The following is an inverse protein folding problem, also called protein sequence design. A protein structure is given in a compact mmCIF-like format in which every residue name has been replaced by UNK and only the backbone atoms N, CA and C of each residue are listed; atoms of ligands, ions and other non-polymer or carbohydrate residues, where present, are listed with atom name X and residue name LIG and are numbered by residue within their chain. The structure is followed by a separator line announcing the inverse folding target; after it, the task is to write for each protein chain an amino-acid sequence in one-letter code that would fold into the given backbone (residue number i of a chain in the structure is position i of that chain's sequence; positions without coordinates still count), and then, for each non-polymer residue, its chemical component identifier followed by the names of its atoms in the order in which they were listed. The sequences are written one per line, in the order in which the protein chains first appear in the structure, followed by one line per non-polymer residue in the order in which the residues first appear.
data_IF_128046027226
#
_entry.id   IF_128046027226
#
_cell.length_a   1.000
_cell.length_b   1.000
_cell.length_c   1.000
_cell.angle_alpha   90.00
_cell.angle_beta   90.00
_cell.angle_gamma   90.00
#
_symmetry.space_group_name_H-M   'P 1'
#
loop_
_entity.id
_entity.type
_entity.pdbx_description
1 polymer ?
#
# COMPACT_ATOMS: atom_id res chain seq x y z
N UNK A 1 -19.96 24.12 -4.82
CA UNK A 1 -20.42 22.81 -4.24
C UNK A 1 -21.28 22.55 -5.56
N UNK A 2 -21.46 21.51 -6.04
CA UNK A 2 -22.49 21.43 -7.39
C UNK A 2 -23.32 20.80 -6.27
N UNK A 3 -24.36 20.90 -6.04
CA UNK A 3 -25.73 20.04 -5.57
C UNK A 3 -25.97 18.65 -6.44
N UNK A 4 -25.83 17.69 -5.67
CA UNK A 4 -25.92 16.66 -6.03
C UNK A 4 -27.28 16.06 -6.55
N UNK A 5 -27.67 15.61 -7.98
CA UNK A 5 -29.38 15.24 -7.94
C UNK A 5 -29.55 14.40 -7.49
N UNK A 6 -31.10 14.12 -6.82
CA UNK A 6 -31.19 12.75 -6.45
C UNK A 6 -30.84 11.55 -7.49
N UNK A 7 -31.02 11.82 -8.66
CA UNK A 7 -30.90 10.86 -9.62
C UNK A 7 -29.49 10.73 -9.67
N UNK A 8 -28.30 11.33 -9.71
CA UNK A 8 -26.99 10.65 -9.13
C UNK A 8 -26.42 10.26 -8.19
N UNK A 9 -27.18 10.92 -6.93
CA UNK A 9 -27.33 9.57 -6.25
C UNK A 9 -27.47 7.95 -6.41
N UNK A 10 -28.99 8.01 -7.01
CA UNK A 10 -29.46 6.53 -7.25
C UNK A 10 -28.53 5.95 -7.63
N UNK A 11 -27.95 6.69 -8.84
CA UNK A 11 -26.74 6.28 -9.94
C UNK A 11 -25.44 5.71 -9.56
N UNK A 12 -25.26 6.23 -8.34
CA UNK A 12 -24.42 6.42 -7.72
C UNK A 12 -24.01 5.04 -6.44
N UNK A 13 -25.66 4.64 -6.08
CA UNK A 13 -25.90 3.47 -5.52
C UNK A 13 -26.28 2.72 -6.52
N UNK A 14 -26.09 2.58 -7.83
CA UNK A 14 -26.24 1.47 -8.60
C UNK A 14 -27.39 0.99 -9.02
N UNK A 15 -28.22 1.88 -9.06
CA UNK A 15 -29.79 1.86 -9.70
C UNK A 15 -29.35 2.06 -11.15
N UNK A 16 -29.79 1.82 -12.07
CA UNK A 16 -29.60 1.83 -13.67
C UNK A 16 -30.39 3.36 -13.62
N UNK A 17 -29.89 4.30 -14.57
CA UNK A 17 -30.38 5.64 -14.89
C UNK A 17 -31.71 5.34 -15.41
N UNK A 18 -32.34 4.60 -16.15
CA UNK A 18 -33.63 4.76 -16.42
C UNK A 18 -34.65 4.54 -15.22
N UNK A 19 -34.54 3.51 -15.01
CA UNK A 19 -35.24 3.10 -13.49
C UNK A 19 -34.98 4.24 -12.65
N UNK A 20 -34.10 4.88 -11.73
CA UNK A 20 -33.97 6.22 -11.08
C UNK A 20 -34.75 7.45 -11.50
N UNK A 21 -34.78 7.42 -13.02
CA UNK A 21 -36.08 8.56 -13.47
C UNK A 21 -36.63 8.38 -13.75
N UNK A 22 -36.78 6.89 -13.83
CA UNK A 22 -38.98 6.72 -13.75
C UNK A 22 -39.78 7.00 -12.39
N UNK A 23 -38.51 6.38 -11.18
CA UNK A 23 -38.70 5.97 -9.43
C UNK A 23 -39.00 7.86 -9.38
N UNK A 24 -37.98 8.53 -9.99
CA UNK A 24 -38.16 10.14 -9.52
C UNK A 24 -39.44 10.82 -10.08
N UNK A 25 -40.04 10.72 -11.09
CA UNK A 25 -41.03 11.11 -12.19
C UNK A 25 -42.09 10.27 -11.20
N UNK A 26 -42.32 9.16 -10.47
CA UNK A 26 -43.56 8.49 -10.00
C UNK A 26 -43.67 9.35 -8.66
N UNK A 27 -43.07 9.50 -8.17
CA UNK A 27 -42.85 9.92 -6.77
C UNK A 27 -42.82 11.32 -6.79
N UNK A 28 -42.51 12.06 -7.91
CA UNK A 28 -42.96 13.56 -8.03
C UNK A 28 -41.56 14.13 -7.27
N UNK A 29 -40.20 13.67 -7.26
CA UNK A 29 -39.24 14.36 -7.11
C UNK A 29 -39.19 14.87 -5.92
N UNK A 30 -39.82 13.31 -4.49
CA UNK A 30 -40.14 14.24 -2.90
C UNK A 30 -38.67 13.43 -2.60
N UNK A 31 -37.29 13.05 -3.43
CA UNK A 31 -36.17 12.80 -2.60
C UNK A 31 -35.67 11.38 -2.85
N UNK A 32 -34.39 11.47 -2.35
CA UNK A 32 -33.75 10.28 -3.40
C UNK A 32 -34.35 8.91 -2.28
N UNK A 33 -34.77 9.04 -0.59
CA UNK A 33 -35.56 7.99 -0.17
C UNK A 33 -37.15 7.10 -0.67
N UNK A 34 -37.58 8.85 -1.07
CA UNK A 34 -39.33 8.32 -1.88
C UNK A 34 -38.62 7.48 -3.19
N UNK A 35 -38.11 7.80 -3.97
CA UNK A 35 -37.13 7.14 -5.41
C UNK A 35 -36.59 5.50 -4.78
N UNK A 36 -36.01 5.19 -3.75
CA UNK A 36 -35.81 4.24 -3.27
C UNK A 36 -37.21 3.19 -2.98
N UNK A 37 -37.73 3.65 -2.21
CA UNK A 37 -39.18 3.11 -1.94
C UNK A 37 -39.91 2.55 -3.29
N UNK A 38 -40.36 3.51 -3.64
CA UNK A 38 -41.16 2.55 -5.23
C UNK A 38 -39.69 1.85 -6.10
N UNK A 39 -38.72 1.75 -6.24
CA UNK A 39 -37.64 0.67 -6.64
C UNK A 39 -37.41 -0.23 -6.16
N UNK A 40 -37.80 -0.35 -4.90
CA UNK A 40 -37.75 -1.57 -4.15
C UNK A 40 -39.22 -2.31 -4.46
N UNK A 41 -40.06 -1.81 -4.13
CA UNK A 41 -41.20 -2.19 -4.22
C UNK A 41 -41.53 -2.38 -5.62
N UNK A 42 -41.05 -1.99 -6.67
CA UNK A 42 -41.13 -2.38 -8.14
C UNK A 42 -40.08 -3.33 -8.36
N UNK A 43 -38.75 -4.14 -7.66
CA UNK A 43 -37.77 -4.27 -8.03
C UNK A 43 -37.95 -5.61 -8.95
N UNK A 44 -38.93 -6.29 -8.88
CA UNK A 44 -39.16 -7.97 -9.55
C UNK A 44 -39.91 -7.34 -10.68
N UNK A 45 -39.65 -6.35 -11.19
CA UNK A 45 -40.87 -6.20 -12.62
C UNK A 45 -39.45 -5.54 -13.70
N UNK A 46 -39.32 -6.91 -14.82
CA UNK A 46 -38.36 -7.26 -15.69
C UNK A 46 -38.98 -6.25 -16.64
N UNK A 47 -39.76 -5.68 -17.11
CA UNK A 47 -39.78 -5.01 -18.13
C UNK A 47 -39.49 -3.35 -17.71
N UNK A 48 -38.77 -3.33 -16.70
CA UNK A 48 -38.20 -1.65 -15.88
C UNK A 48 -37.14 -1.44 -16.52
N UNK A 49 -36.24 -2.76 -17.28
CA UNK A 49 -34.64 -2.19 -17.30
C UNK A 49 -34.54 -2.18 -19.02
N UNK A 50 -35.74 -1.97 -19.48
CA UNK A 50 -35.68 -1.26 -20.91
C UNK A 50 -35.04 0.19 -21.50
N UNK A 51 -33.98 0.04 -22.20
CA UNK A 51 -33.81 2.00 -22.10
C UNK A 51 -35.45 2.00 -23.36
N UNK A 52 -35.54 3.79 -23.24
CA UNK A 52 -37.17 4.35 -23.55
C UNK A 52 -36.20 4.37 -24.97
N UNK A 53 -37.24 3.29 -26.31
CA UNK A 53 -37.07 4.02 -27.95
C UNK A 53 -38.07 4.85 -28.04
N UNK A 54 -37.90 5.86 -28.80
CA UNK A 54 -38.87 6.62 -28.82
C UNK A 54 -38.22 7.74 -30.19
N UNK A 55 -38.69 8.00 -31.43
CA UNK A 55 -40.53 8.33 -30.98
C UNK A 55 -40.84 8.03 -32.43
N UNK A 56 -42.21 7.85 -32.05
CA UNK A 56 -43.37 8.26 -33.39
C UNK A 56 -44.37 6.65 -33.77
N UNK A 57 -45.32 6.56 -33.20
CA UNK A 57 -46.43 6.19 -34.08
C UNK A 57 -48.04 5.47 -33.26
N UNK A 58 -48.52 5.99 -32.54
CA UNK A 58 -50.17 5.85 -32.41
C UNK A 58 -50.39 4.17 -32.79
N UNK A 59 -51.40 3.99 -31.07
CA UNK A 59 -52.14 3.98 -30.82
C UNK A 59 -53.28 3.13 -30.28
N UNK A 60 -53.71 3.04 -29.10
CA UNK A 60 -55.33 2.31 -28.81
C UNK A 60 -54.88 0.99 -28.55
N UNK A 61 -54.73 0.62 -26.99
CA UNK A 61 -56.66 -0.23 -26.61
C UNK A 61 -55.98 -1.71 -26.23
N UNK A 62 -57.01 -1.98 -25.04
CA UNK A 62 -57.19 -3.20 -24.74
C UNK A 62 -56.99 -4.30 -23.78
N UNK A 63 -56.81 -3.94 -22.39
CA UNK A 63 -57.68 -4.84 -21.64
C UNK A 63 -57.15 -6.58 -21.83
N UNK A 64 -55.93 -7.48 -20.55
CA UNK A 64 -56.20 -8.60 -20.53
C UNK A 64 -57.73 -9.10 -19.42
N UNK A 65 -58.34 -9.81 -20.32
CA UNK A 65 -59.58 -10.65 -19.59
C UNK A 65 -59.18 -11.96 -18.97
N UNK A 66 -58.94 -11.74 -17.84
CA UNK A 66 -59.53 -12.43 -16.55
C UNK A 66 -59.34 -14.20 -16.86
N UNK A 67 -58.95 -14.67 -15.57
CA UNK A 67 -58.84 -15.81 -15.28
C UNK A 67 -60.46 -15.83 -14.14
N UNK A 68 -60.92 -16.53 -13.83
CA UNK A 68 -62.02 -17.41 -12.72
C UNK A 68 -63.36 -16.79 -12.16
N UNK A 69 -64.37 -17.44 -12.70
CA UNK A 69 -65.35 -17.33 -12.29
C UNK A 69 -67.04 -17.48 -13.04
N UNK A 70 -67.72 -18.75 -13.06
CA UNK A 70 -69.01 -18.99 -12.43
C UNK A 70 -69.83 -19.24 -14.15
N UNK A 71 -69.89 -20.42 -14.49
CA UNK A 71 -71.28 -20.81 -15.34
C UNK A 71 -72.02 -19.55 -15.41
N UNK A 72 -73.42 -20.10 -16.60
CA UNK A 72 -73.34 -20.64 -17.90
C UNK A 72 -74.08 -20.31 -19.41
N UNK A 73 -73.87 -20.90 -20.24
CA UNK A 73 -75.37 -20.77 -20.99
C UNK A 73 -74.98 -20.18 -22.25
N UNK A 74 -75.09 -21.08 -23.55
CA UNK A 74 -76.01 -20.72 -24.44
C UNK A 74 -75.25 -20.32 -25.95
N UNK A 75 -75.63 -20.95 -27.31
CA UNK A 75 -75.37 -21.53 -28.30
C UNK A 75 -74.86 -20.56 -29.73
N UNK A 76 -74.40 -20.43 -31.09
CA UNK A 76 -74.46 -19.64 -32.04
C UNK A 76 -72.95 -19.73 -33.03
N UNK A 77 -73.32 -20.70 -34.18
CA UNK A 77 -72.94 -20.39 -35.10
C UNK A 77 -73.29 -19.49 -36.45
N UNK A 78 -71.88 -18.80 -36.91
CA UNK A 78 -71.73 -18.56 -38.56
C UNK A 78 -70.24 -18.34 -38.35
N UNK A 79 -70.02 -19.02 -39.50
CA UNK A 79 -68.78 -18.46 -40.88
C UNK A 79 -68.29 -17.92 -41.68
N UNK A 80 -66.86 -18.43 -41.87
CA UNK A 80 -65.91 -18.35 -42.19
C UNK A 80 -65.61 -17.47 -43.98
N UNK A 81 -65.22 -16.66 -44.05
CA UNK A 81 -64.77 -16.25 -45.35
C UNK A 81 -63.44 -16.19 -45.40
N UNK A 82 -62.90 -17.15 -46.69
CA UNK A 82 -61.41 -17.54 -47.19
C UNK A 82 -61.03 -16.80 -48.02
N UNK A 83 -60.09 -15.92 -48.17
CA UNK A 83 -59.49 -15.27 -48.76
C UNK A 83 -58.07 -16.06 -49.31
N UNK A 84 -57.85 -16.10 -51.08
CA UNK A 84 -57.20 -17.34 -50.66
C UNK A 84 -55.61 -17.25 -50.37
N UNK A 85 -55.01 -18.61 -50.19
CA UNK A 85 -53.86 -18.96 -49.08
C UNK A 85 -53.02 -18.66 -49.36
N UNK A 86 -51.61 -17.42 -49.38
CA UNK A 86 -50.79 -17.92 -49.83
C UNK A 86 -50.20 -19.34 -49.42
N UNK A 87 -49.68 -19.62 -50.68
CA UNK A 87 -49.03 -21.26 -50.45
C UNK A 87 -48.55 -21.50 -49.73
N UNK A 88 -48.80 -22.48 -49.11
CA UNK A 88 -47.49 -23.03 -48.30
C UNK A 88 -45.95 -22.79 -48.04
N UNK A 89 -45.90 -23.30 -49.36
CA UNK A 89 -44.23 -23.24 -49.34
C UNK A 89 -43.54 -22.48 -49.15
N UNK A 90 -44.45 -21.02 -49.97
CA UNK A 90 -43.62 -19.64 -49.51
C UNK A 90 -43.23 -19.18 -48.34
N UNK A 91 -44.55 -19.45 -47.60
CA UNK A 91 -44.51 -19.47 -45.85
C UNK A 91 -43.28 -20.17 -44.90
N UNK A 92 -42.99 -21.56 -45.82
CA UNK A 92 -41.86 -22.21 -45.16
C UNK A 92 -40.79 -21.97 -45.68
N UNK A 93 -40.42 -21.03 -46.83
CA UNK A 93 -39.19 -20.39 -47.35
C UNK A 93 -39.39 -18.95 -46.12
N UNK A 94 -40.02 -18.10 -46.00
CA UNK A 94 -40.14 -17.27 -45.36
C UNK A 94 -39.68 -17.43 -43.82
N UNK A 95 -39.96 -18.43 -43.29
CA UNK A 95 -40.07 -18.68 -41.96
C UNK A 95 -38.46 -19.37 -42.00
N UNK A 96 -38.39 -20.37 -43.10
CA UNK A 96 -36.87 -20.72 -43.44
C UNK A 96 -35.53 -19.30 -42.91
N UNK A 97 -35.88 -18.35 -43.75
CA UNK A 97 -35.36 -16.92 -44.04
C UNK A 97 -35.02 -16.28 -43.20
N UNK A 98 -36.28 -16.46 -42.38
CA UNK A 98 -36.19 -15.51 -40.92
C UNK A 98 -35.50 -16.03 -39.52
N UNK A 99 -35.51 -17.50 -39.55
CA UNK A 99 -34.82 -18.60 -38.95
C UNK A 99 -32.81 -18.85 -38.87
N UNK A 100 -33.06 -18.33 -40.17
CA UNK A 100 -31.56 -18.48 -41.11
C UNK A 100 -30.99 -16.93 -40.35
N UNK A 101 -31.85 -15.47 -40.57
CA UNK A 101 -31.41 -14.52 -40.52
C UNK A 101 -31.13 -14.25 -38.60
N UNK A 102 -32.34 -14.94 -37.95
CA UNK A 102 -32.03 -14.72 -36.44
C UNK A 102 -30.84 -15.90 -36.06
N UNK A 103 -30.59 -17.18 -36.50
CA UNK A 103 -29.55 -17.53 -36.29
C UNK A 103 -28.01 -17.48 -36.89
N UNK A 104 -28.10 -16.44 -37.86
CA UNK A 104 -26.82 -15.42 -37.88
C UNK A 104 -26.95 -14.39 -37.26
N UNK A 105 -27.61 -13.89 -36.63
CA UNK A 105 -27.96 -12.44 -35.74
C UNK A 105 -27.21 -13.12 -34.07
N UNK A 106 -28.00 -14.22 -33.92
CA UNK A 106 -27.44 -14.91 -32.95
C UNK A 106 -25.60 -15.51 -32.38
N UNK A 107 -25.16 -15.91 -33.73
CA UNK A 107 -24.17 -16.26 -33.77
C UNK A 107 -23.29 -15.04 -34.24
N UNK A 108 -23.67 -14.13 -34.87
CA UNK A 108 -23.07 -12.52 -34.53
C UNK A 108 -22.47 -12.11 -33.23
N UNK A 109 -23.71 -11.72 -32.21
CA UNK A 109 -23.85 -11.68 -30.95
C UNK A 109 -23.29 -12.73 -30.28
N UNK A 110 -23.21 -13.53 -30.33
CA UNK A 110 -22.41 -14.68 -29.18
C UNK A 110 -20.80 -14.48 -29.64
N UNK A 111 -20.10 -14.46 -31.11
CA UNK A 111 -19.36 -14.01 -31.20
C UNK A 111 -18.72 -12.87 -30.79
N UNK A 112 -19.27 -11.61 -30.84
CA UNK A 112 -19.08 -10.54 -30.49
C UNK A 112 -18.98 -10.74 -28.41
N UNK A 113 -19.51 -10.95 -28.10
CA UNK A 113 -20.13 -11.53 -26.47
C UNK A 113 -18.56 -11.90 -26.06
N UNK A 114 -18.10 -12.95 -26.71
CA UNK A 114 -17.03 -13.76 -26.71
C UNK A 114 -15.95 -13.27 -26.79
N UNK A 115 -15.62 -12.38 -27.36
CA UNK A 115 -14.67 -11.64 -27.88
C UNK A 115 -14.14 -10.40 -26.78
N UNK A 116 -15.38 -9.70 -26.45
CA UNK A 116 -15.69 -8.51 -25.43
C UNK A 116 -15.72 -9.59 -24.02
N UNK A 117 -15.75 -10.78 -23.68
CA UNK A 117 -15.62 -11.54 -22.47
C UNK A 117 -13.71 -11.99 -22.34
N UNK A 118 -13.55 -12.02 -23.78
CA UNK A 118 -12.03 -12.18 -23.53
C UNK A 118 -10.84 -11.20 -23.09
N UNK A 119 -11.80 -10.45 -23.77
CA UNK A 119 -10.67 -8.94 -24.06
C UNK A 119 -10.94 -8.55 -22.43
N UNK A 120 -12.31 -8.17 -21.81
CA UNK A 120 -11.90 -7.74 -20.26
C UNK A 120 -11.43 -8.94 -19.21
N UNK A 121 -11.32 -10.17 -19.00
CA UNK A 121 -10.58 -11.05 -18.64
C UNK A 121 -9.11 -10.80 -19.05
N UNK A 122 -8.75 -10.60 -20.18
CA UNK A 122 -6.94 -10.38 -20.24
C UNK A 122 -7.11 -8.62 -19.92
N UNK A 123 -8.21 -7.63 -20.16
CA UNK A 123 -7.62 -6.15 -19.08
C UNK A 123 -7.98 -6.52 -17.70
N UNK A 124 -8.43 -7.35 -16.97
CA UNK A 124 -8.32 -7.47 -16.02
C UNK A 124 -7.01 -8.50 -15.17
N UNK A 125 -6.45 -9.50 -15.74
CA UNK A 125 -5.05 -9.90 -15.89
C UNK A 125 -4.15 -8.88 -16.34
N UNK A 126 -4.44 -7.81 -17.19
CA UNK A 126 -3.09 -7.27 -17.42
C UNK A 126 -3.19 -6.01 -16.44
N UNK A 127 -4.34 -5.65 -15.43
CA UNK A 127 -4.05 -4.48 -14.56
C UNK A 127 -3.84 -5.23 -13.30
N UNK A 128 -3.89 -6.38 -13.11
CA UNK A 128 -3.21 -7.11 -11.80
C UNK A 128 -1.62 -7.15 -11.98
N UNK A 129 -1.20 -7.70 -13.66
CA UNK A 129 0.19 -8.15 -13.72
C UNK A 129 1.06 -6.16 -13.40
N UNK A 130 0.11 -5.37 -14.13
CA UNK A 130 0.89 -4.18 -13.98
C UNK A 130 0.98 -3.28 -12.82
N UNK A 131 -0.23 -3.67 -12.00
CA UNK A 131 -0.22 -3.52 -10.35
C UNK A 131 1.49 -4.03 -9.80
N UNK A 132 1.37 -5.41 -9.87
CA UNK A 132 2.29 -5.59 -9.19
C UNK A 132 3.39 -5.37 -10.51
N UNK A 133 3.85 -5.24 -11.17
CA UNK A 133 4.72 -4.77 -11.81
C UNK A 133 5.37 -3.57 -11.50
N UNK A 134 4.13 -2.62 -11.50
CA UNK A 134 4.86 -1.19 -11.20
C UNK A 134 5.73 -0.96 -9.75
N UNK A 135 4.96 -2.49 -8.26
CA UNK A 135 5.15 -2.21 -7.58
C UNK A 135 6.96 -2.95 -7.01
N UNK A 136 7.13 -3.48 -7.90
CA UNK A 136 8.53 -4.09 -8.66
C UNK A 136 8.98 -3.27 -8.92
N UNK A 137 8.77 -2.14 -9.89
CA UNK A 137 9.51 -1.43 -10.74
C UNK A 137 10.14 -0.04 -9.68
N UNK A 138 9.27 0.13 -8.26
CA UNK A 138 9.63 1.10 -7.42
C UNK A 138 10.61 0.40 -6.53
N UNK A 139 10.36 -0.70 -6.17
CA UNK A 139 11.27 -1.36 -5.41
C UNK A 139 12.58 -1.86 -5.97
N UNK A 140 12.47 -2.12 -7.74
CA UNK A 140 14.13 -1.85 -8.27
C UNK A 140 14.93 -0.56 -7.81
N UNK A 141 13.91 0.45 -8.67
CA UNK A 141 14.69 1.82 -8.59
C UNK A 141 15.14 2.26 -7.55
N UNK A 142 14.54 1.96 -6.46
CA UNK A 142 14.84 2.29 -5.27
C UNK A 142 16.26 1.01 -4.83
N UNK A 143 16.00 0.05 -5.01
CA UNK A 143 17.67 -0.64 -4.37
C UNK A 143 18.56 -0.25 -5.61
N UNK A 144 18.08 0.24 -6.64
CA UNK A 144 19.32 0.62 -7.99
C UNK A 144 19.80 1.89 -7.39
N UNK A 145 18.49 3.05 -6.98
CA UNK A 145 19.51 4.36 -6.47
C UNK A 145 20.29 3.77 -5.17
N UNK A 146 20.15 3.21 -4.00
CA UNK A 146 20.68 2.85 -2.81
C UNK A 146 22.27 2.55 -3.46
N UNK A 147 22.19 1.33 -4.46
CA UNK A 147 23.51 0.99 -4.90
C UNK A 147 23.95 1.86 -5.40
N UNK A 148 23.45 3.12 -6.36
CA UNK A 148 24.42 3.91 -6.78
C UNK A 148 24.86 4.73 -6.10
N UNK A 149 23.95 5.19 -4.99
CA UNK A 149 24.95 6.38 -4.03
C UNK A 149 26.06 5.25 -2.77
N UNK A 150 25.93 4.20 -2.61
CA UNK A 150 27.16 3.17 -1.97
C UNK A 150 28.41 3.41 -3.26
N UNK A 151 27.53 3.19 -4.36
CA UNK A 151 29.07 3.51 -5.78
C UNK A 151 29.56 4.40 -5.60
N UNK A 152 28.47 5.82 -5.22
CA UNK A 152 29.43 6.97 -5.77
C UNK A 152 29.59 7.32 -4.10
N UNK A 153 29.78 6.93 -3.28
CA UNK A 153 30.42 7.53 -1.84
C UNK A 153 31.78 6.35 -2.09
N UNK A 154 31.69 5.62 -2.12
CA UNK A 154 33.05 4.78 -2.25
C UNK A 154 34.08 5.10 -3.18
N UNK A 155 33.32 5.78 -4.50
CA UNK A 155 34.21 6.08 -5.45
C UNK A 155 34.89 7.14 -4.85
N UNK A 156 33.97 8.42 -4.42
CA UNK A 156 34.25 9.93 -3.51
C UNK A 156 35.32 9.70 -2.38
N UNK A 157 35.54 8.52 -1.25
CA UNK A 157 36.21 8.48 -0.33
C UNK A 157 37.73 7.63 -0.90
N UNK A 158 37.13 6.73 -1.92
CA UNK A 158 38.84 6.29 -2.58
C UNK A 158 39.67 7.31 -3.39
N UNK A 159 38.86 8.41 -3.87
CA UNK A 159 39.19 9.26 -4.60
C UNK A 159 40.11 10.35 -3.41
N UNK A 160 38.99 10.52 -2.27
CA UNK A 160 39.77 11.21 -1.25
C UNK A 160 40.84 10.77 -0.61
N UNK A 161 41.19 9.90 -0.43
CA UNK A 161 41.95 8.81 0.01
C UNK A 161 43.27 8.93 -1.28
N UNK A 162 42.89 8.91 -2.20
CA UNK A 162 44.17 9.32 -3.12
C UNK A 162 44.47 10.41 -2.96
N UNK A 163 44.22 11.25 -2.87
CA UNK A 163 44.08 12.85 -3.00
C UNK A 163 45.32 13.29 -1.47
N UNK A 164 45.19 12.53 -0.51
CA UNK A 164 45.82 12.22 0.62
C UNK A 164 46.95 11.76 0.47
N UNK A 165 46.96 10.73 0.02
CA UNK A 165 48.21 9.99 -0.51
C UNK A 165 48.90 10.46 -1.50
N UNK A 166 48.62 11.63 -2.48
CA UNK A 166 49.56 12.31 -3.42
C UNK A 166 49.98 13.46 -2.46
N UNK A 167 49.07 14.05 -1.68
CA UNK A 167 49.61 15.19 -0.71
C UNK A 167 50.43 14.40 -0.28
N UNK A 168 50.68 13.20 0.62
CA UNK A 168 51.53 12.84 1.50
C UNK A 168 52.95 12.51 0.46
N UNK A 169 52.60 11.77 -0.46
CA UNK A 169 53.80 11.62 -1.86
C UNK A 169 54.60 13.63 -2.22
N UNK A 170 54.33 13.97 -2.69
CA UNK A 170 54.17 15.62 -2.61
C UNK A 170 55.05 15.91 -1.59
N UNK A 171 54.79 16.11 -0.35
CA UNK A 171 55.58 16.67 1.00
C UNK A 171 56.61 15.87 1.64
N UNK A 172 56.53 14.40 1.16
CA UNK A 172 57.38 13.66 1.20
C UNK A 172 58.68 13.78 0.12
N UNK A 173 58.69 14.01 -0.85
CA UNK A 173 59.39 14.17 -2.13
C UNK A 173 59.63 16.00 -1.67
N UNK A 174 59.29 17.14 -1.22
CA UNK A 174 59.34 18.19 -0.94
C UNK A 174 60.60 17.94 -0.10
N UNK A 175 59.91 17.59 1.32
CA UNK A 175 61.14 17.49 2.19
C UNK A 175 62.29 16.82 2.10
N UNK A 176 62.28 15.74 1.19
CA UNK A 176 63.34 14.81 0.49
C UNK A 176 64.18 15.85 -0.15
N UNK A 177 63.80 16.98 -1.36
CA UNK A 177 64.23 17.86 -2.04
C UNK A 177 65.46 18.95 -1.10
N UNK A 178 64.50 19.28 0.28
CA UNK A 178 64.62 20.16 0.92
C UNK A 178 65.83 19.71 1.88
N UNK A 179 65.38 18.81 2.64
CA UNK A 179 66.77 18.08 3.74
C UNK A 179 67.49 17.17 3.24
N UNK A 180 66.94 16.26 2.01
CA UNK A 180 68.85 15.70 1.68
C UNK A 180 69.58 16.50 1.45
N UNK A 181 70.00 17.62 1.98
CA UNK A 181 71.71 18.12 2.25
C UNK A 181 71.65 18.92 3.83
N UNK A 182 71.52 18.80 4.54
CA UNK A 182 72.24 19.17 5.84
C UNK A 182 72.26 17.71 6.96
N UNK A 183 73.13 17.14 6.87
CA UNK A 183 73.98 16.51 7.77
C UNK A 183 73.72 15.98 9.17
N UNK A 184 73.66 15.03 9.67
CA UNK A 184 74.13 14.75 11.31
C UNK A 184 73.98 15.69 12.03
N UNK A 185 72.83 15.51 13.05
CA UNK A 185 73.26 15.41 14.68
C UNK A 185 72.28 14.53 15.51
N UNK A 186 72.47 13.66 16.10
CA UNK A 186 72.23 13.14 17.37
C UNK A 186 72.46 13.95 18.59
N UNK A 187 71.52 13.69 19.74
CA UNK A 187 71.90 13.95 20.91
C UNK A 187 72.36 12.75 21.79
N UNK A 188 73.26 12.87 22.85
CA UNK A 188 73.67 11.18 23.28
C UNK A 188 72.50 10.99 24.14
N UNK A 189 72.78 9.11 24.44
CA UNK A 189 72.59 8.07 25.48
C UNK A 189 72.85 8.76 26.76
N UNK A 190 72.11 8.71 27.78
CA UNK A 190 72.06 8.49 29.18
C UNK A 190 71.89 6.86 29.58
N UNK A 191 72.71 6.08 30.23
CA UNK A 191 72.81 4.99 30.47
C UNK A 191 71.65 4.82 31.82
N UNK A 192 71.58 3.52 32.45
CA UNK A 192 70.02 3.03 32.95
C UNK A 192 70.13 3.48 34.84
N UNK A 193 69.26 3.14 35.63
CA UNK A 193 68.90 2.85 36.94
C UNK A 193 67.58 2.63 37.10
N UNK A 194 67.51 1.62 38.19
CA UNK A 194 66.67 0.49 37.96
C UNK A 194 64.83 1.27 38.76
N UNK A 195 64.37 0.06 38.07
CA UNK A 195 62.78 0.20 37.74
C UNK A 195 61.68 0.60 39.64
N UNK A 196 60.87 1.27 39.75
CA UNK A 196 59.54 0.13 39.49
C UNK A 196 58.71 0.33 38.53
N UNK A 197 58.13 -0.98 37.41
CA UNK A 197 56.90 -0.47 36.48
C UNK A 197 55.81 0.17 36.89
N UNK A 198 55.46 1.26 36.56
CA UNK A 198 54.25 1.73 36.34
C UNK A 198 54.30 2.16 34.56
N UNK A 199 52.91 1.41 34.24
CA UNK A 199 52.57 1.41 32.85
C UNK A 199 52.52 2.94 31.95
N UNK A 200 53.17 3.75 32.00
CA UNK A 200 53.54 5.33 31.78
C UNK A 200 51.99 4.73 30.05
N UNK A 201 50.63 4.92 30.30
CA UNK A 201 50.14 5.28 29.10
C UNK A 201 50.28 6.07 28.24
N UNK A 202 50.32 5.85 27.13
CA UNK A 202 50.29 6.35 25.65
C UNK A 202 48.91 6.98 26.36
N UNK A 203 48.96 8.76 25.47
CA UNK A 203 47.45 9.27 26.22
C UNK A 203 46.41 8.51 24.60
N UNK A 204 45.29 8.21 25.43
CA UNK A 204 44.59 7.54 24.73
C UNK A 204 43.86 8.43 23.55
N UNK A 205 44.66 7.92 22.24
CA UNK A 205 43.96 7.97 20.88
C UNK A 205 42.18 7.83 21.42
N UNK A 206 41.42 8.66 21.07
CA UNK A 206 40.03 8.45 20.98
C UNK A 206 39.50 7.43 20.27
N UNK A 207 39.28 6.09 21.08
CA UNK A 207 38.63 4.62 20.43
C UNK A 207 37.48 5.34 19.97
N UNK A 208 36.95 5.47 18.87
CA UNK A 208 35.88 5.60 18.21
C UNK A 208 35.80 4.16 17.99
N UNK A 209 34.65 3.79 18.55
CA UNK A 209 33.90 2.43 18.75
C UNK A 209 32.47 2.24 18.02
N UNK A 210 32.53 1.33 16.98
CA UNK A 210 31.46 1.71 16.02
C UNK A 210 30.44 0.75 16.97
N UNK A 211 30.39 0.26 17.80
CA UNK A 211 29.40 -0.67 18.70
C UNK A 211 29.30 -0.17 19.78
N UNK A 212 28.11 -0.83 20.35
CA UNK A 212 27.84 -0.40 22.10
C UNK A 212 27.08 -1.81 22.77
N UNK A 213 27.48 -2.16 23.68
CA UNK A 213 26.61 -3.58 24.27
C UNK A 213 25.86 -2.77 25.44
N UNK A 214 25.12 -2.95 25.47
CA UNK A 214 23.91 -2.45 25.81
C UNK A 214 23.41 -3.76 27.52
N UNK A 215 23.43 -3.60 28.71
CA UNK A 215 22.71 -4.27 29.19
C UNK A 215 21.37 -3.78 30.50
N UNK A 216 20.28 -4.06 29.60
CA UNK A 216 19.66 -3.94 30.19
C UNK A 216 19.20 -4.60 31.57
N UNK A 217 18.60 -4.37 32.76
CA UNK A 217 18.01 -4.56 33.93
C UNK A 217 16.56 -4.07 33.91
N UNK A 218 15.50 -5.08 34.08
CA UNK A 218 13.97 -5.03 34.05
C UNK A 218 14.07 -5.41 35.43
N UNK A 219 12.44 -4.69 35.83
CA UNK A 219 11.68 -5.15 36.93
C UNK A 219 11.44 -6.26 37.68
N UNK A 220 11.28 -7.19 36.87
CA UNK A 220 11.81 -8.48 37.01
C UNK A 220 12.68 -9.17 37.50
N UNK A 221 13.61 -8.50 37.77
CA UNK A 221 15.24 -8.84 38.38
C UNK A 221 15.88 -9.82 37.16
N UNK A 222 15.46 -9.82 36.17
CA UNK A 222 16.18 -10.21 35.22
C UNK A 222 17.05 -9.57 34.36
N UNK A 223 17.88 -9.81 32.76
CA UNK A 223 18.83 -8.30 32.84
C UNK A 223 19.16 -9.03 31.07
N UNK A 224 18.54 -8.24 29.88
CA UNK A 224 18.58 -8.91 28.81
C UNK A 224 20.13 -8.28 28.74
N UNK A 225 20.59 -8.45 27.70
CA UNK A 225 22.22 -7.80 26.97
C UNK A 225 22.38 -8.15 25.40
N UNK A 226 22.44 -6.99 24.65
CA UNK A 226 22.32 -6.98 23.16
C UNK A 226 23.36 -5.86 22.80
N UNK A 227 23.95 -5.84 21.58
CA UNK A 227 25.20 -5.42 20.92
C UNK A 227 24.40 -4.44 19.79
N UNK A 228 23.95 -3.07 20.22
CA UNK A 228 23.79 -2.67 19.00
C UNK A 228 24.70 -1.33 18.45
N UNK A 229 24.38 -0.76 17.41
CA UNK A 229 25.69 0.18 16.70
C UNK A 229 25.69 1.84 17.40
N UNK A 230 26.53 1.80 17.28
CA UNK A 230 27.09 3.42 18.17
C UNK A 230 26.08 4.57 17.54
N UNK A 231 25.37 4.40 16.13
CA UNK A 231 24.76 5.83 14.93
C UNK A 231 23.30 4.65 15.44
N UNK A 232 22.84 3.73 16.27
CA UNK A 232 21.89 3.53 16.58
C UNK A 232 21.30 4.43 17.66
N UNK A 233 19.13 4.62 17.08
CA UNK A 233 18.75 5.51 18.42
C UNK A 233 18.32 4.68 19.62
N UNK A 234 18.17 5.31 20.66
CA UNK A 234 18.06 4.94 21.91
C UNK A 234 16.96 4.14 22.07
N UNK A 235 15.97 4.73 21.19
CA UNK A 235 14.44 3.90 20.66
C UNK A 235 14.09 2.21 20.08
N UNK A 236 16.12 2.15 20.05
CA UNK A 236 16.01 0.58 19.14
C UNK A 236 16.33 -0.29 20.54
N UNK A 237 16.99 0.60 22.02
CA UNK A 237 17.06 -0.57 23.01
C UNK A 237 15.81 -0.69 23.78
N UNK A 238 14.67 0.58 23.58
CA UNK A 238 13.54 0.72 23.79
C UNK A 238 12.18 -0.72 23.44
N UNK A 239 12.58 -0.30 21.98
CA UNK A 239 11.87 -1.72 21.17
C UNK A 239 12.48 -2.90 21.63
N UNK A 240 13.67 -3.28 21.84
CA UNK A 240 14.40 -4.54 21.86
C UNK A 240 13.53 -5.12 23.71
N UNK A 241 13.40 -4.58 24.59
CA UNK A 241 13.15 -4.34 26.04
C UNK A 241 11.69 -5.00 25.65
N UNK A 242 10.81 -3.83 24.95
CA UNK A 242 9.22 -4.45 24.97
C UNK A 242 9.41 -5.38 24.41
N UNK A 243 10.23 -5.90 23.35
CA UNK A 243 9.93 -7.39 22.63
C UNK A 243 9.78 -8.13 23.49
N UNK A 244 11.40 -8.50 24.29
CA UNK A 244 11.54 -9.62 25.57
C UNK A 244 10.96 -9.20 26.99
N UNK A 245 10.18 -8.55 27.18
CA UNK A 245 9.73 -8.09 28.44
C UNK A 245 8.50 -9.61 28.43
N UNK A 246 7.71 -10.29 27.29
CA UNK A 246 7.27 -11.36 28.19
C UNK A 246 5.74 -10.64 27.40
N UNK A 247 4.64 -11.27 27.06
CA UNK A 247 3.47 -11.04 27.71
C UNK A 247 2.65 -12.17 28.14
N UNK A 248 3.14 -11.58 29.60
CA UNK A 248 2.47 -12.26 30.59
C UNK A 248 1.86 -11.61 31.38
N UNK A 249 0.36 -11.79 31.13
CA UNK A 249 -0.80 -11.10 31.62
C UNK A 249 -0.69 -9.91 32.10
N UNK A 250 -1.82 -9.36 31.13
CA UNK A 250 -2.47 -8.21 31.94
C UNK A 250 -1.80 -6.85 32.17
N UNK A 251 -1.29 -5.62 31.39
CA UNK A 251 -1.10 -4.50 31.87
C UNK A 251 -0.03 -3.61 30.84
N UNK A 252 -1.13 -3.61 30.26
CA UNK A 252 -0.77 -2.28 29.13
C UNK A 252 0.30 -1.88 27.90
N UNK A 253 0.43 -0.94 27.29
CA UNK A 253 1.67 -0.83 26.75
C UNK A 253 1.70 0.34 27.37
N UNK A 254 2.22 -0.19 28.61
CA UNK A 254 2.75 1.31 29.97
C UNK A 254 4.13 1.68 29.32
N UNK A 255 4.41 2.95 28.56
CA UNK A 255 5.59 3.48 28.42
C UNK A 255 6.47 3.42 29.42
N UNK A 256 7.79 2.67 29.03
CA UNK A 256 8.86 1.99 29.70
C UNK A 256 9.79 3.11 29.90
N UNK A 257 10.31 3.37 30.99
CA UNK A 257 10.90 4.69 31.11
C UNK A 257 12.45 4.17 31.27
N UNK A 258 13.74 4.37 30.57
CA UNK A 258 15.06 3.41 30.49
C UNK A 258 15.57 4.98 31.43
N UNK A 259 16.48 4.51 32.51
CA UNK A 259 17.34 4.98 33.45
C UNK A 259 18.45 4.65 33.38
N UNK A 260 19.55 5.62 32.87
CA UNK A 260 21.28 5.25 33.10
C UNK A 260 21.55 4.91 34.57
N UNK A 261 22.41 3.86 35.40
CA UNK A 261 23.21 3.35 36.34
C UNK A 261 23.71 4.86 37.18
N UNK A 262 24.96 5.20 36.44
CA UNK A 262 25.84 6.16 37.31
C UNK A 262 26.12 7.53 36.23
N UNK A 263 25.98 8.83 36.69
CA UNK A 263 24.93 9.35 37.62
C UNK A 263 23.34 8.91 36.86
N UNK A 264 22.62 9.13 37.81
CA UNK A 264 21.04 8.76 37.56
C UNK A 264 20.56 9.63 36.54
N UNK A 265 20.27 9.15 35.36
CA UNK A 265 19.47 9.79 34.52
C UNK A 265 18.23 9.02 33.94
N UNK A 266 17.27 10.06 33.85
CA UNK A 266 16.31 9.29 33.04
C UNK A 266 16.08 9.62 31.78
N UNK A 267 16.22 8.87 30.73
CA UNK A 267 15.95 9.39 29.09
C UNK A 267 14.75 10.03 28.81
N UNK A 268 14.34 11.01 28.35
CA UNK A 268 13.02 11.54 27.79
C UNK A 268 13.13 10.93 26.37
N UNK A 269 11.91 11.05 26.00
CA UNK A 269 11.49 11.37 24.70
C UNK A 269 12.21 11.70 23.34
N UNK A 270 12.74 13.28 23.42
CA UNK A 270 13.91 13.47 22.90
C UNK A 270 15.61 13.07 23.04
N UNK A 271 15.21 12.00 24.05
CA UNK A 271 16.86 11.34 24.09
C UNK A 271 16.46 9.90 23.03
N UNK A 272 15.26 9.30 22.78
CA UNK A 272 15.13 7.83 21.98
C UNK A 272 15.63 8.16 20.57
N UNK A 273 15.38 9.83 20.32
CA UNK A 273 15.93 10.03 18.87
C UNK A 273 17.36 9.72 18.78
N UNK A 274 18.24 9.71 19.40
CA UNK A 274 19.60 10.34 19.71
C UNK A 274 20.28 9.08 19.62
N UNK A 275 21.37 9.11 18.90
CA UNK A 275 22.10 7.79 18.74
C UNK A 275 22.52 7.96 19.67
N UNK A 276 23.03 6.33 20.31
CA UNK A 276 24.07 5.74 21.39
C UNK A 276 25.16 6.30 21.90
N UNK A 277 25.97 6.67 20.84
CA UNK A 277 27.15 7.75 20.86
C UNK A 277 27.05 9.06 21.44
N UNK A 278 26.34 9.60 21.06
CA UNK A 278 25.59 11.09 21.67
C UNK A 278 24.93 10.86 23.08
N UNK A 279 24.75 9.81 23.45
CA UNK A 279 24.35 9.81 25.08
C UNK A 279 25.54 9.49 25.69
N UNK A 280 26.58 9.06 25.09
CA UNK A 280 27.90 8.53 26.25
C UNK A 280 27.57 7.13 26.32
N UNK A 281 26.66 6.07 25.93
CA UNK A 281 26.31 4.72 25.88
C UNK A 281 27.26 4.05 25.55
N UNK A 282 28.29 4.52 24.60
CA UNK A 282 29.36 3.64 23.67
C UNK A 282 30.74 3.73 24.95
N UNK A 283 31.91 2.83 24.88
CA UNK A 283 31.08 1.28 24.27
C UNK A 283 30.39 0.69 25.17
N UNK A 284 29.93 0.76 26.13
CA UNK A 284 29.08 0.07 27.00
C UNK A 284 28.07 0.60 27.65
N UNK A 285 27.14 0.27 28.27
CA UNK A 285 26.19 0.95 28.72
C UNK A 285 25.15 -0.18 30.25
N UNK A 286 24.61 0.34 31.22
CA UNK A 286 23.86 -0.43 32.27
C UNK A 286 22.74 0.28 32.08
N UNK A 287 21.35 0.11 31.51
CA UNK A 287 20.17 0.96 31.81
C UNK A 287 19.52 -0.21 32.51
N UNK A 288 18.60 0.74 33.08
CA UNK A 288 17.64 0.39 34.49
C UNK A 288 16.14 0.21 33.87
N UNK A 289 15.06 -0.03 33.47
CA UNK A 289 13.89 -0.19 33.33
C UNK A 289 12.74 -0.29 34.41
N UNK A 290 12.18 0.94 34.18
CA UNK A 290 11.26 1.72 35.25
C UNK A 290 10.22 1.69 34.92
N UNK A 291 8.69 1.56 35.52
CA UNK A 291 7.41 1.84 34.82
C UNK A 291 7.14 3.01 34.66
N UNK A 292 6.37 3.98 33.79
CA UNK A 292 6.68 5.45 34.01
C UNK A 292 5.17 5.55 34.36
N UNK A 293 5.02 5.72 35.77
CA UNK A 293 4.22 5.67 37.24
C UNK A 293 3.32 7.26 35.91
N UNK A 294 2.16 7.41 35.88
CA UNK A 294 1.15 7.84 35.25
C UNK A 294 1.41 9.29 36.88
N UNK A 295 1.26 10.58 36.66
CA UNK A 295 1.10 11.30 37.38
C UNK A 295 0.29 12.17 37.29
#
# INVERSE_FOLDING_TARGET
MAERTALESLIEMGFPRGRAEKALALTGNQGIEAAMDWLMEHEDDPDVDEPPASPLGHSLGHEPPSYGGGSPEGPGSVRVEEKPPLSEEEKREQTKRMLELVAQKQKERGEREQREAVERERQRRRQGQELSAARQRLQEDEMRRAAEERKREKAEETAARQRVREKIERDKVERAKKFGGIGSQSPPATEPGPVPSSPSQEPPTKREYDQCRIQVRLPDGTSLTQTFKAREQLAAVRLYVELHRGEELGGGQDPVQLLSGFPRRAFSEADMERPLQELGLVPSAVLIVAKKCAS
#
